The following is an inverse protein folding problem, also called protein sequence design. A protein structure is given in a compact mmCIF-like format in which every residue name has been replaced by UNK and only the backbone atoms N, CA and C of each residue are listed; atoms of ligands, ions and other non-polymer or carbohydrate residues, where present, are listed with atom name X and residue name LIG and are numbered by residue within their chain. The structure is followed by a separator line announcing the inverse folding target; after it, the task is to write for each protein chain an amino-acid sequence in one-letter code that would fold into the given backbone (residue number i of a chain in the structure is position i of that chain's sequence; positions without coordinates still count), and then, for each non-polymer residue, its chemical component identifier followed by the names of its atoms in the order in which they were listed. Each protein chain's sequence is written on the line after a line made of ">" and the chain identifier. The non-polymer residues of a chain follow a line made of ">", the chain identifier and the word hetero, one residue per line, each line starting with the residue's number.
data_IF_532969182442
#
_entry.id   IF_532969182442
#
_cell.length_a   1.000
_cell.length_b   1.000
_cell.length_c   1.000
_cell.angle_alpha   90.00
_cell.angle_beta   90.00
_cell.angle_gamma   90.00
#
_symmetry.space_group_name_H-M   'P 1'
#
loop_
_entity.id
_entity.type
_entity.pdbx_description
1 polymer ?
#
# COMPACT_ATOMS: atom_id res chain seq x y z
N UNK A 1 48.00 -17.20 22.20
CA UNK A 1 46.94 -16.20 20.63
C UNK A 1 46.23 -17.62 20.58
N UNK A 2 44.98 -17.16 20.56
CA UNK A 2 43.74 -17.56 20.25
C UNK A 2 43.20 -17.92 19.08
N UNK A 3 43.25 -19.19 19.02
CA UNK A 3 42.23 -19.82 17.59
C UNK A 3 41.12 -20.14 18.42
N UNK A 4 39.65 -20.07 17.39
CA UNK A 4 38.51 -20.32 17.82
C UNK A 4 38.14 -20.68 17.52
N UNK A 5 37.14 -21.45 18.69
CA UNK A 5 36.05 -22.91 18.73
C UNK A 5 34.71 -22.77 17.84
N UNK A 6 34.42 -23.68 16.78
CA UNK A 6 33.58 -24.03 16.51
C UNK A 6 32.53 -25.16 16.62
N UNK A 7 31.62 -25.46 17.05
CA UNK A 7 30.85 -26.47 17.83
C UNK A 7 30.16 -27.21 16.35
N UNK A 8 29.74 -27.91 16.05
CA UNK A 8 29.40 -28.77 14.75
C UNK A 8 27.95 -29.62 14.82
N UNK A 9 26.95 -28.58 14.12
CA UNK A 9 25.45 -29.04 14.45
C UNK A 9 24.79 -30.21 14.41
N UNK A 10 25.53 -31.72 14.89
CA UNK A 10 25.48 -33.05 14.44
C UNK A 10 25.10 -33.93 15.58
N UNK A 11 25.75 -33.08 16.75
CA UNK A 11 25.74 -33.84 18.24
C UNK A 11 25.25 -33.95 19.22
N UNK A 12 24.17 -34.46 19.27
CA UNK A 12 23.38 -34.80 20.91
C UNK A 12 23.94 -35.08 21.94
N UNK A 13 23.79 -34.68 23.06
CA UNK A 13 24.13 -35.14 24.71
C UNK A 13 25.27 -36.28 25.05
N UNK A 14 24.26 -37.46 24.24
CA UNK A 14 25.09 -38.70 24.31
C UNK A 14 25.73 -39.78 23.64
N UNK A 15 26.57 -39.04 22.85
CA UNK A 15 27.44 -39.20 22.19
C UNK A 15 27.87 -40.40 21.23
N UNK A 16 26.44 -40.59 20.45
CA UNK A 16 26.55 -41.77 19.27
C UNK A 16 26.20 -41.00 18.11
N UNK A 17 27.07 -41.68 17.09
CA UNK A 17 26.95 -41.14 15.35
C UNK A 17 25.61 -41.31 14.99
N UNK A 18 24.94 -40.80 14.13
CA UNK A 18 23.92 -41.03 13.30
C UNK A 18 24.46 -41.33 11.81
N UNK A 19 24.12 -42.37 11.27
CA UNK A 19 24.55 -43.07 9.88
C UNK A 19 23.98 -42.62 8.70
N UNK A 20 24.71 -42.01 7.87
CA UNK A 20 23.25 -41.35 6.38
C UNK A 20 23.42 -41.91 5.75
N UNK A 21 22.40 -43.36 6.00
CA UNK A 21 22.18 -44.20 4.44
C UNK A 21 20.41 -45.18 4.06
N UNK A 22 19.47 -44.55 4.40
CA UNK A 22 18.45 -45.60 4.22
C UNK A 22 17.31 -44.82 3.51
N UNK A 23 17.45 -44.56 2.03
CA UNK A 23 16.56 -44.78 1.11
C UNK A 23 15.32 -45.74 1.15
N UNK A 24 14.19 -45.90 0.63
CA UNK A 24 13.82 -46.53 -0.58
C UNK A 24 12.64 -46.05 -1.11
N UNK A 25 12.81 -46.47 -2.70
CA UNK A 25 12.25 -46.08 -3.87
C UNK A 25 11.18 -47.10 -4.00
N UNK A 26 10.43 -46.96 -4.97
CA UNK A 26 9.33 -47.40 -5.70
C UNK A 26 7.95 -48.00 -5.59
N UNK A 27 7.08 -48.15 -6.39
CA UNK A 27 7.00 -48.14 -7.59
C UNK A 27 5.49 -47.42 -7.96
N UNK A 28 5.22 -47.24 -9.00
CA UNK A 28 3.86 -46.91 -10.01
C UNK A 28 2.45 -48.50 -9.66
N UNK A 29 1.36 -47.84 -10.49
CA UNK A 29 1.01 -48.35 -11.73
C UNK A 29 -0.50 -47.60 -11.63
N UNK A 30 -1.12 -47.41 -12.92
CA UNK A 30 -2.42 -46.92 -13.22
C UNK A 30 -3.32 -45.38 -12.95
N UNK A 31 -3.98 -44.75 -13.71
CA UNK A 31 -3.97 -45.00 -15.23
C UNK A 31 -6.31 -44.64 -15.06
N UNK A 32 -6.28 -43.07 -15.64
CA UNK A 32 -6.87 -42.76 -16.97
C UNK A 32 -8.61 -43.14 -16.11
N UNK A 33 -9.18 -41.87 -16.85
CA UNK A 33 -10.50 -41.50 -17.09
C UNK A 33 -12.20 -42.16 -16.90
N UNK A 34 -12.89 -41.06 -16.45
CA UNK A 34 -14.35 -41.28 -17.03
C UNK A 34 -15.47 -41.02 -15.92
N UNK A 35 -16.44 -40.27 -16.20
CA UNK A 35 -17.83 -39.85 -15.91
C UNK A 35 -18.95 -41.36 -15.07
N UNK A 36 -19.40 -40.63 -14.22
CA UNK A 36 -21.12 -40.82 -14.10
C UNK A 36 -21.34 -40.31 -13.23
N UNK A 37 -22.65 -39.89 -12.97
CA UNK A 37 -24.01 -39.83 -11.94
C UNK A 37 -24.48 -40.86 -12.14
N UNK A 38 -25.82 -41.40 -11.49
CA UNK A 38 -27.36 -40.82 -10.92
C UNK A 38 -26.85 -40.29 -9.89
N UNK A 39 -28.31 -39.77 -9.35
CA UNK A 39 -29.84 -39.28 -9.94
C UNK A 39 -30.78 -40.01 -9.00
N UNK A 40 -31.28 -39.10 -8.14
CA UNK A 40 -32.84 -38.66 -7.74
C UNK A 40 -33.09 -39.58 -6.62
N UNK A 41 -34.13 -39.53 -5.32
CA UNK A 41 -34.86 -38.48 -5.37
C UNK A 41 -35.43 -38.08 -3.84
N UNK A 42 -36.25 -37.12 -3.76
CA UNK A 42 -37.49 -36.76 -3.04
C UNK A 42 -37.80 -37.02 -1.82
N UNK A 43 -38.20 -36.35 -0.67
CA UNK A 43 -39.43 -36.78 0.63
C UNK A 43 -39.22 -35.21 1.48
N UNK A 44 -39.91 -34.35 1.46
CA UNK A 44 -40.67 -34.09 2.41
C UNK A 44 -41.17 -33.86 3.60
N UNK A 45 -41.10 -33.56 4.54
CA UNK A 45 -42.05 -32.90 5.41
C UNK A 45 -41.89 -32.50 6.90
N UNK A 46 -42.05 -31.47 7.27
CA UNK A 46 -42.43 -30.82 8.83
C UNK A 46 -42.88 -32.08 10.18
N UNK A 47 -42.25 -31.58 10.94
CA UNK A 47 -42.67 -30.32 11.92
C UNK A 47 -42.55 -30.73 13.73
N UNK A 48 -42.14 -30.47 14.38
CA UNK A 48 -42.55 -29.26 15.21
C UNK A 48 -41.68 -29.85 17.13
N UNK A 49 -41.25 -28.31 17.45
CA UNK A 49 -41.05 -28.55 19.25
C UNK A 49 -42.25 -28.73 19.75
N UNK A 50 -42.20 -28.62 20.86
CA UNK A 50 -41.38 -28.33 22.18
C UNK A 50 -41.40 -28.79 23.52
N UNK A 51 -40.08 -28.09 23.88
CA UNK A 51 -40.26 -28.07 25.74
C UNK A 51 -39.56 -29.39 26.24
N UNK A 52 -38.90 -29.30 27.61
CA UNK A 52 -38.52 -29.40 28.59
C UNK A 52 -37.50 -30.38 29.15
N UNK A 53 -36.78 -30.03 30.36
CA UNK A 53 -36.63 -31.10 31.34
C UNK A 53 -35.54 -31.81 31.58
N UNK A 54 -34.50 -31.59 32.75
CA UNK A 54 -33.76 -32.85 33.59
C UNK A 54 -32.40 -33.02 33.58
N UNK A 55 -31.83 -32.49 33.99
CA UNK A 55 -30.31 -33.01 34.48
C UNK A 55 -30.29 -34.21 35.76
N UNK A 56 -29.61 -35.82 34.88
CA UNK A 56 -28.76 -35.86 36.76
C UNK A 56 -27.69 -36.11 36.26
N UNK A 57 -26.83 -35.69 37.95
CA UNK A 57 -25.93 -36.01 37.79
C UNK A 57 -25.31 -37.23 37.97
N UNK A 58 -24.42 -37.83 37.62
CA UNK A 58 -23.22 -39.21 38.38
C UNK A 58 -22.07 -39.21 38.20
N UNK A 59 -21.51 -38.92 40.11
CA UNK A 59 -19.55 -38.68 39.53
C UNK A 59 -19.31 -40.10 38.91
N UNK A 60 -17.95 -40.07 38.38
CA UNK A 60 -16.93 -41.53 38.60
C UNK A 60 -15.70 -40.51 38.42
N UNK A 61 -14.89 -40.30 39.43
CA UNK A 61 -13.42 -40.98 39.92
C UNK A 61 -12.63 -40.51 38.56
N UNK A 62 -11.43 -40.18 38.76
CA UNK A 62 -9.92 -40.04 37.97
C UNK A 62 -9.37 -40.99 38.70
N UNK A 63 -7.83 -41.17 37.54
CA UNK A 63 -6.64 -41.09 38.46
C UNK A 63 -5.92 -40.33 36.85
N UNK A 64 -5.27 -39.01 37.26
CA UNK A 64 -3.83 -38.39 36.80
C UNK A 64 -3.25 -38.27 35.27
N UNK A 65 -3.13 -37.46 34.97
CA UNK A 65 -2.17 -35.78 35.89
C UNK A 65 -1.63 -35.26 34.60
N UNK A 66 -0.72 -34.55 34.88
CA UNK A 66 0.00 -33.05 34.48
C UNK A 66 -0.81 -31.83 33.85
N UNK A 67 -0.99 -30.42 34.42
CA UNK A 67 -1.80 -29.38 34.06
C UNK A 67 -1.56 -28.88 33.36
N UNK A 68 -2.37 -27.51 32.20
CA UNK A 68 -1.90 -26.61 31.50
C UNK A 68 -1.95 -25.28 31.94
N UNK A 69 -0.40 -24.47 31.81
CA UNK A 69 -0.43 -23.44 32.29
C UNK A 69 -1.24 -21.82 31.69
N UNK A 70 -2.07 -21.66 32.55
CA UNK A 70 -3.38 -20.94 32.22
C UNK A 70 -2.44 -19.51 32.79
N UNK A 71 -2.03 -18.31 32.56
CA UNK A 71 -1.67 -17.32 32.68
C UNK A 71 -2.91 -15.88 32.79
N UNK A 72 -3.64 -15.62 33.96
CA UNK A 72 -5.00 -14.38 33.89
C UNK A 72 -4.15 -13.43 34.73
N UNK A 73 -3.81 -12.62 34.03
CA UNK A 73 -3.41 -11.60 34.60
C UNK A 73 -4.57 -10.43 35.11
N UNK A 74 -4.23 -10.63 36.41
CA UNK A 74 -5.11 -9.76 37.17
C UNK A 74 -4.75 -8.21 37.04
N UNK A 75 -6.18 -7.26 36.88
CA UNK A 75 -5.98 -5.46 37.35
C UNK A 75 -5.52 -5.29 38.89
N UNK A 76 -4.87 -4.81 39.07
CA UNK A 76 -4.59 -3.76 40.20
C UNK A 76 -5.32 -2.67 40.10
N UNK A 77 -6.26 -2.57 41.06
CA UNK A 77 -7.13 -1.20 41.21
C UNK A 77 -6.23 -0.52 42.95
N UNK A 78 -5.87 0.30 42.54
CA UNK A 78 -4.78 0.97 44.05
C UNK A 78 -6.22 1.82 44.56
N UNK A 79 -6.43 1.21 46.00
CA UNK A 79 -7.01 1.36 46.88
C UNK A 79 -6.30 1.68 48.11
N UNK A 80 -6.41 2.94 48.56
CA UNK A 80 -5.37 3.62 49.83
C UNK A 80 -6.29 2.96 51.23
N UNK A 81 -5.12 2.26 52.04
CA UNK A 81 -5.40 2.00 53.62
C UNK A 81 -4.32 2.01 54.28
N UNK A 82 -4.37 2.49 55.52
CA UNK A 82 -3.12 2.03 56.22
C UNK A 82 -3.09 1.42 57.65
N UNK A 83 -2.78 0.38 57.34
CA UNK A 83 -2.48 -0.46 58.56
C UNK A 83 -0.67 -1.29 58.81
N UNK A 84 -0.28 -0.89 60.07
CA UNK A 84 0.71 -1.65 60.21
C UNK A 84 0.26 -3.02 60.73
N UNK A 85 1.40 -3.72 59.42
CA UNK A 85 1.91 -4.78 60.07
C UNK A 85 3.56 -5.45 60.02
N UNK A 86 3.90 -5.14 61.43
CA UNK A 86 5.54 -6.00 61.66
C UNK A 86 5.49 -7.39 61.67
N UNK A 87 6.51 -7.69 60.40
CA UNK A 87 6.57 -9.23 59.92
C UNK A 87 7.34 -9.34 58.91
N UNK A 88 8.73 -9.27 59.66
CA UNK A 88 10.09 -9.59 58.92
C UNK A 88 8.98 -10.56 56.98
N UNK A 89 9.23 -9.76 55.66
CA UNK A 89 9.53 -9.68 54.72
C UNK A 89 10.68 -9.96 54.53
N UNK A 90 11.56 -10.94 54.36
CA UNK A 90 13.30 -10.75 53.73
C UNK A 90 12.68 -10.71 52.29
N UNK A 91 13.01 -9.62 52.12
CA UNK A 91 13.10 -9.04 50.54
C UNK A 91 14.14 -9.74 49.85
N UNK A 92 13.99 -10.76 48.91
CA UNK A 92 14.81 -11.17 47.94
C UNK A 92 15.11 -10.62 47.33
N UNK A 93 15.86 -9.44 47.22
CA UNK A 93 16.31 -8.52 45.91
C UNK A 93 17.25 -8.78 44.92
N UNK A 94 16.93 -9.18 43.85
CA UNK A 94 17.70 -9.80 42.69
C UNK A 94 16.88 -10.45 41.05
N UNK A 95 16.45 -11.60 41.73
CA UNK A 95 15.86 -12.46 40.10
C UNK A 95 15.03 -11.58 39.33
N UNK A 96 14.02 -11.22 40.39
CA UNK A 96 12.63 -10.78 39.48
C UNK A 96 12.91 -9.11 38.94
N UNK A 97 14.16 -8.05 39.76
CA UNK A 97 14.05 -7.18 38.90
C UNK A 97 15.02 -7.29 37.34
N UNK A 98 15.90 -8.57 37.29
CA UNK A 98 17.00 -8.88 36.29
C UNK A 98 16.29 -9.10 35.03
N UNK A 99 14.93 -10.35 35.11
CA UNK A 99 14.08 -10.63 34.13
C UNK A 99 13.47 -9.23 34.04
N UNK A 100 12.52 -8.70 34.93
CA UNK A 100 12.16 -7.56 34.34
C UNK A 100 12.94 -6.45 33.24
N UNK A 101 13.98 -6.39 33.81
CA UNK A 101 15.07 -5.46 33.17
C UNK A 101 15.46 -6.07 31.33
N UNK A 102 15.69 -7.20 31.47
CA UNK A 102 15.90 -7.91 30.42
C UNK A 102 14.73 -8.08 29.51
N UNK A 103 13.27 -8.41 29.98
CA UNK A 103 12.30 -8.39 29.08
C UNK A 103 11.83 -6.90 28.57
N UNK A 104 12.00 -5.69 29.55
CA UNK A 104 12.36 -4.15 28.91
C UNK A 104 13.14 -4.23 27.80
N UNK A 105 14.68 -4.46 27.99
CA UNK A 105 15.55 -4.51 26.84
C UNK A 105 15.09 -5.07 25.66
N UNK A 106 14.43 -6.51 25.45
CA UNK A 106 14.05 -7.29 24.35
C UNK A 106 13.06 -6.08 24.15
N UNK A 107 11.99 -5.66 24.28
CA UNK A 107 10.95 -5.19 23.40
C UNK A 107 11.58 -3.46 23.06
N UNK A 108 12.34 -2.91 23.84
CA UNK A 108 12.93 -1.93 23.37
C UNK A 108 13.82 -1.99 21.85
N UNK A 109 14.09 -3.14 22.35
CA UNK A 109 15.44 -3.63 21.11
C UNK A 109 14.37 -4.27 20.07
N UNK A 110 13.30 -4.63 19.75
CA UNK A 110 12.44 -5.33 19.05
C UNK A 110 11.73 -4.14 18.56
N UNK A 111 11.44 -3.26 19.16
CA UNK A 111 10.96 -1.91 18.59
C UNK A 111 11.86 -0.50 17.80
N UNK A 112 13.01 -0.72 18.14
CA UNK A 112 14.31 -0.15 17.97
C UNK A 112 14.32 -0.89 16.02
N UNK A 113 14.45 -2.61 15.73
CA UNK A 113 14.50 -2.94 14.75
C UNK A 113 13.40 -2.87 13.93
N UNK A 114 12.07 -2.94 13.93
CA UNK A 114 10.77 -2.59 13.60
C UNK A 114 11.28 -0.83 12.67
N UNK A 115 11.67 -0.04 13.58
CA UNK A 115 11.69 1.29 12.67
C UNK A 115 13.33 1.07 11.74
N UNK A 116 14.38 0.42 12.21
CA UNK A 116 14.81 0.03 11.38
C UNK A 116 15.20 -0.56 10.07
N UNK A 117 14.01 -1.72 10.20
CA UNK A 117 13.57 -2.77 8.96
C UNK A 117 12.32 -1.63 8.06
N UNK A 118 11.65 -0.45 8.42
CA UNK A 118 11.07 0.79 8.19
C UNK A 118 11.81 1.19 7.32
N UNK A 119 13.13 2.01 7.91
CA UNK A 119 14.11 2.89 7.26
C UNK A 119 14.81 2.15 6.07
N UNK A 120 15.31 0.80 6.40
CA UNK A 120 15.40 0.28 5.19
C UNK A 120 14.68 -0.10 3.42
N UNK A 121 13.60 0.29 4.13
CA UNK A 121 12.30 0.09 3.23
C UNK A 121 12.19 1.90 2.50
N UNK A 122 11.95 2.70 3.17
CA UNK A 122 12.46 3.92 3.20
C UNK A 122 13.31 4.40 2.27
N UNK A 123 14.74 3.49 2.71
CA UNK A 123 15.82 3.51 1.68
C UNK A 123 16.12 3.18 0.44
N UNK A 124 15.50 1.81 0.34
CA UNK A 124 15.27 1.69 -1.46
C UNK A 124 13.82 2.28 -1.83
N UNK A 125 12.93 2.57 -1.64
CA UNK A 125 12.18 3.65 -2.02
C UNK A 125 13.14 5.14 -2.38
N UNK A 126 14.03 5.11 -1.63
CA UNK A 126 14.82 6.68 -1.81
C UNK A 126 15.41 6.27 -3.07
N UNK A 127 16.41 5.05 -3.44
CA UNK A 127 16.93 4.80 -4.52
C UNK A 127 16.13 4.50 -5.45
N UNK A 128 15.01 4.25 -5.53
CA UNK A 128 13.97 4.33 -6.39
C UNK A 128 13.84 5.64 -7.23
N UNK A 129 13.64 6.86 -6.08
CA UNK A 129 13.62 7.77 -6.48
C UNK A 129 14.54 8.44 -7.23
N UNK A 130 16.00 8.15 -6.69
CA UNK A 130 17.13 8.48 -7.49
C UNK A 130 17.52 7.99 -8.74
N UNK A 131 16.86 6.35 -8.95
CA UNK A 131 16.89 5.81 -9.98
C UNK A 131 15.62 7.11 -11.29
N UNK A 132 14.57 7.28 -10.58
CA UNK A 132 13.42 8.22 -11.59
C UNK A 132 14.02 9.62 -12.03
N UNK A 133 14.88 10.22 -10.80
CA UNK A 133 15.56 11.48 -11.59
C UNK A 133 16.86 10.98 -11.88
N UNK A 134 17.53 10.45 -12.42
CA UNK A 134 18.41 9.74 -12.64
C UNK A 134 18.46 9.60 -14.28
N UNK A 135 16.90 8.78 -14.57
CA UNK A 135 16.55 8.47 -16.10
C UNK A 135 15.93 9.64 -16.57
N UNK A 136 15.08 10.71 -16.02
CA UNK A 136 14.69 12.06 -16.49
C UNK A 136 15.72 12.71 -16.58
N UNK A 137 16.98 12.89 -15.60
CA UNK A 137 17.77 13.93 -16.27
C UNK A 137 18.83 13.38 -17.71
N UNK A 138 18.75 11.93 -17.78
CA UNK A 138 19.76 10.88 -18.78
C UNK A 138 18.75 11.26 -20.31
N UNK A 139 17.33 11.08 -20.10
CA UNK A 139 16.38 11.37 -21.34
C UNK A 139 16.23 12.82 -21.54
N UNK A 140 16.72 13.86 -20.67
CA UNK A 140 16.46 14.98 -20.98
C UNK A 140 17.89 15.79 -21.42
N UNK A 141 19.10 14.97 -21.48
CA UNK A 141 20.53 15.40 -21.96
C UNK A 141 20.19 14.68 -23.46
N UNK A 142 19.55 13.37 -23.32
CA UNK A 142 19.64 12.90 -24.55
C UNK A 142 18.91 13.25 -25.47
N UNK A 143 17.90 14.50 -25.58
CA UNK A 143 17.16 15.62 -26.45
C UNK A 143 17.90 16.43 -26.60
N UNK A 144 18.34 17.11 -25.56
CA UNK A 144 19.62 18.13 -25.69
C UNK A 144 20.98 18.05 -26.45
N UNK A 145 20.64 16.94 -27.04
CA UNK A 145 22.41 16.23 -27.50
C UNK A 145 22.25 16.24 -29.19
N UNK A 146 20.52 16.69 -29.56
CA UNK A 146 20.48 15.80 -31.13
C UNK A 146 19.15 17.03 -31.21
N UNK A 147 19.33 17.99 -32.20
CA UNK A 147 18.55 19.08 -32.44
C UNK A 147 17.52 18.56 -33.16
N UNK A 148 17.68 17.56 -33.62
CA UNK A 148 16.58 17.02 -34.86
C UNK A 148 15.72 16.19 -33.70
N UNK A 149 16.55 15.32 -32.53
CA UNK A 149 15.62 15.28 -31.83
C UNK A 149 14.53 15.55 -30.86
N UNK A 150 15.47 16.48 -30.54
CA UNK A 150 14.54 17.95 -29.87
C UNK A 150 13.52 18.41 -30.47
N UNK A 151 13.47 18.66 -31.67
CA UNK A 151 12.29 18.96 -32.75
C UNK A 151 11.57 18.38 -33.07
N UNK A 152 11.74 16.81 -33.41
CA UNK A 152 10.78 16.12 -33.19
C UNK A 152 9.92 15.80 -31.86
N UNK A 153 10.42 15.97 -30.45
CA UNK A 153 9.65 16.21 -29.12
C UNK A 153 9.08 17.29 -29.28
N UNK A 154 9.41 18.38 -29.56
CA UNK A 154 8.64 19.55 -29.34
C UNK A 154 7.61 19.80 -30.17
N UNK A 155 7.31 18.95 -31.53
CA UNK A 155 6.52 19.38 -32.58
C UNK A 155 5.77 18.28 -32.27
N UNK A 156 5.99 17.09 -32.12
CA UNK A 156 5.28 15.62 -32.63
C UNK A 156 4.38 15.44 -31.11
N UNK A 157 3.51 15.89 -30.86
CA UNK A 157 2.42 14.67 -29.77
C UNK A 157 2.68 13.22 -29.41
N UNK A 158 2.57 12.78 -30.95
CA UNK A 158 3.05 10.87 -30.98
C UNK A 158 4.57 10.81 -30.48
N UNK A 159 5.29 11.53 -30.84
CA UNK A 159 6.84 11.19 -30.30
C UNK A 159 6.69 11.55 -29.14
N UNK A 160 6.73 12.69 -28.45
CA UNK A 160 6.38 13.16 -27.28
C UNK A 160 6.23 12.44 -26.09
N UNK A 161 4.55 12.03 -26.32
CA UNK A 161 3.76 10.69 -25.54
C UNK A 161 4.85 9.53 -25.51
N UNK A 162 4.88 9.46 -26.98
CA UNK A 162 5.85 7.90 -26.93
C UNK A 162 6.95 7.75 -26.12
N UNK A 163 7.93 8.99 -26.20
CA UNK A 163 9.01 9.02 -25.39
C UNK A 163 8.66 8.90 -23.62
N UNK A 164 7.61 9.83 -23.09
CA UNK A 164 7.09 9.67 -22.24
C UNK A 164 6.67 8.47 -21.86
N UNK A 165 5.65 7.40 -22.71
CA UNK A 165 5.87 6.05 -22.29
C UNK A 165 6.55 5.36 -21.80
N UNK A 166 7.84 5.36 -22.67
CA UNK A 166 9.28 4.78 -22.61
C UNK A 166 10.16 5.21 -21.14
N UNK A 167 10.39 6.36 -21.26
CA UNK A 167 11.42 6.87 -20.47
C UNK A 167 10.54 7.76 -18.92
N UNK A 168 9.42 8.18 -19.02
CA UNK A 168 9.03 7.99 -17.57
C UNK A 168 8.61 6.68 -16.86
N UNK A 169 7.31 6.26 -17.07
CA UNK A 169 6.13 5.52 -16.94
C UNK A 169 6.92 3.78 -16.84
N UNK A 170 8.05 3.30 -18.41
CA UNK A 170 8.43 2.11 -18.20
C UNK A 170 9.63 2.49 -17.23
N UNK A 171 10.76 2.88 -17.80
CA UNK A 171 12.35 3.37 -17.07
C UNK A 171 12.19 4.12 -15.99
N UNK A 172 11.74 5.03 -16.03
CA UNK A 172 12.12 5.75 -14.31
C UNK A 172 10.38 5.32 -13.17
N UNK A 173 9.70 5.19 -13.40
CA UNK A 173 8.70 4.72 -12.53
C UNK A 173 8.41 3.01 -12.08
N UNK A 174 8.14 2.33 -13.68
CA UNK A 174 8.03 0.63 -13.29
C UNK A 174 9.03 0.02 -13.22
N UNK A 175 10.41 0.50 -13.66
CA UNK A 175 11.14 -0.61 -13.82
C UNK A 175 12.13 -0.79 -12.60
N UNK A 176 12.60 0.49 -12.00
CA UNK A 176 13.14 0.81 -10.29
C UNK A 176 12.43 0.18 -9.28
N UNK A 177 11.10 0.25 -9.23
CA UNK A 177 10.24 -0.23 -8.19
C UNK A 177 9.66 -2.16 -8.46
N UNK A 178 9.77 -2.36 -9.78
CA UNK A 178 9.71 -3.36 -10.30
C UNK A 178 11.06 -4.34 -9.57
N UNK A 179 11.88 -3.81 -10.37
CA UNK A 179 13.37 -4.51 -9.55
C UNK A 179 13.67 -4.34 -8.19
N UNK A 180 13.08 -3.23 -7.47
CA UNK A 180 12.85 -2.97 -6.11
C UNK A 180 12.09 -4.68 -4.97
N UNK A 181 11.13 -4.76 -6.17
CA UNK A 181 9.89 -5.89 -5.95
C UNK A 181 11.04 -7.24 -5.68
N UNK A 182 11.37 -7.38 -6.83
CA UNK A 182 12.27 -8.71 -7.14
C UNK A 182 13.43 -9.22 -6.45
N UNK A 183 13.64 -7.84 -5.96
CA UNK A 183 14.71 -8.29 -4.91
C UNK A 183 14.25 -8.83 -3.51
N UNK A 184 13.17 -7.39 -3.47
CA UNK A 184 11.98 -8.05 -1.85
C UNK A 184 11.08 -8.98 -2.06
N UNK A 185 11.69 -10.17 -2.90
CA UNK A 185 10.08 -10.97 -3.42
C UNK A 185 9.48 -12.22 -2.36
N UNK A 186 10.92 -12.03 -1.64
CA UNK A 186 9.99 -13.45 0.11
C UNK A 186 9.92 -12.11 1.11
N UNK A 187 9.70 -10.98 1.17
CA UNK A 187 8.92 -9.86 2.57
C UNK A 187 7.84 -9.46 1.98
N UNK A 188 7.07 -10.01 1.29
CA UNK A 188 6.09 -9.42 1.00
C UNK A 188 5.04 -10.76 1.73
N UNK A 189 3.72 -10.23 2.75
CA UNK A 189 3.12 -10.89 3.32
C UNK A 189 1.96 -11.20 2.11
N UNK A 190 1.48 -10.64 1.21
CA UNK A 190 0.46 -10.70 0.37
C UNK A 190 1.20 -11.22 -0.99
N UNK A 191 0.49 -11.86 -1.90
CA UNK A 191 0.81 -11.89 -3.36
C UNK A 191 1.09 -10.04 -3.69
N UNK A 192 2.55 -10.48 -4.96
CA UNK A 192 3.12 -9.00 -5.07
C UNK A 192 1.81 -7.87 -5.92
N UNK A 193 1.35 -8.62 -6.52
CA UNK A 193 0.13 -7.92 -7.58
C UNK A 193 -1.11 -8.48 -6.42
N UNK A 194 -1.13 -7.76 -5.56
CA UNK A 194 -3.22 -7.95 -5.20
C UNK A 194 -4.30 -7.69 -5.97
N UNK A 195 -4.68 -8.73 -6.19
CA UNK A 195 -5.64 -9.08 -7.19
C UNK A 195 -6.90 -9.85 -6.97
N UNK A 196 -7.36 -9.06 -5.48
CA UNK A 196 -8.70 -10.33 -5.09
C UNK A 196 -9.28 -10.17 -6.00
N UNK A 197 -10.40 -11.21 -6.39
CA UNK A 197 -11.66 -11.06 -7.30
C UNK A 197 -12.45 -10.01 -6.57
N UNK A 198 -13.38 -8.92 -7.48
CA UNK A 198 -14.51 -8.31 -6.70
C UNK A 198 -15.17 -8.47 -7.49
N UNK A 199 -16.95 -8.58 -7.17
CA UNK A 199 -18.07 -8.51 -7.71
C UNK A 199 -18.40 -7.14 -8.64
N UNK A 200 -18.51 -7.14 -9.36
CA UNK A 200 -18.71 -6.08 -10.31
C UNK A 200 -19.26 -5.09 -10.16
N UNK A 201 -20.31 -5.27 -9.10
CA UNK A 201 -20.80 -4.04 -8.11
C UNK A 201 -20.35 -3.44 -7.40
N UNK A 202 -19.64 -3.99 -6.70
CA UNK A 202 -18.29 -3.96 -5.84
C UNK A 202 -17.41 -3.03 -6.09
N UNK A 203 -16.77 -3.78 -7.32
CA UNK A 203 -15.94 -2.42 -8.21
C UNK A 203 -16.48 -1.45 -8.60
N UNK A 204 -17.63 -1.06 -9.12
CA UNK A 204 -18.13 -0.13 -9.37
C UNK A 204 -18.70 1.00 -8.20
N UNK A 205 -19.30 0.27 -6.74
CA UNK A 205 -18.99 1.32 -5.89
C UNK A 205 -17.61 2.06 -5.43
N UNK A 206 -16.74 0.80 -5.62
CA UNK A 206 -15.44 1.48 -4.95
C UNK A 206 -14.63 2.28 -6.25
N UNK A 207 -14.62 2.72 -7.50
CA UNK A 207 -14.69 3.42 -8.74
C UNK A 207 -15.43 4.72 -8.22
N UNK A 208 -16.77 4.75 -7.99
CA UNK A 208 -17.59 5.76 -7.91
C UNK A 208 -17.02 6.54 -6.65
N UNK A 209 -16.58 5.76 -5.28
CA UNK A 209 -16.43 6.34 -4.40
C UNK A 209 -14.82 7.22 -4.73
N UNK A 210 -14.00 6.22 -5.15
CA UNK A 210 -12.58 7.07 -5.46
C UNK A 210 -12.90 8.37 -6.64
N UNK A 211 -13.36 8.25 -7.65
CA UNK A 211 -13.47 9.22 -8.67
C UNK A 211 -14.36 10.34 -7.99
N UNK A 212 -15.42 10.44 -6.97
CA UNK A 212 -15.82 11.45 -6.08
C UNK A 212 -14.67 12.27 -5.15
N UNK A 213 -13.78 11.26 -4.53
CA UNK A 213 -12.70 11.77 -4.01
C UNK A 213 -11.69 12.37 -4.74
N UNK A 214 -11.43 11.94 -6.45
CA UNK A 214 -10.72 12.56 -7.39
C UNK A 214 -11.16 14.13 -7.30
N UNK A 215 -12.47 14.35 -7.73
CA UNK A 215 -13.23 15.83 -7.93
C UNK A 215 -13.08 16.40 -6.82
N UNK A 216 -13.08 15.56 -5.35
CA UNK A 216 -12.85 16.67 -4.44
C UNK A 216 -11.63 17.33 -4.30
N UNK A 217 -10.29 16.62 -4.56
CA UNK A 217 -9.17 16.79 -4.23
C UNK A 217 -9.02 17.88 -5.95
N UNK A 218 -9.66 18.03 -6.97
CA UNK A 218 -9.60 19.00 -7.85
C UNK A 218 -9.94 20.10 -7.36
N UNK A 219 -11.01 20.13 -6.43
CA UNK A 219 -11.55 21.40 -5.98
C UNK A 219 -10.72 21.92 -5.02
N UNK A 220 -9.73 21.35 -3.96
CA UNK A 220 -9.21 21.80 -2.94
C UNK A 220 -7.81 22.23 -4.01
N UNK A 221 -7.20 22.17 -5.26
CA UNK A 221 -6.40 22.34 -5.59
C UNK A 221 -6.83 23.59 -6.56
N UNK A 222 -8.05 23.60 -7.05
CA UNK A 222 -8.50 24.95 -7.45
C UNK A 222 -8.39 26.08 -6.41
N UNK A 223 -9.12 25.92 -5.45
CA UNK A 223 -8.80 26.46 -4.47
C UNK A 223 -7.51 27.17 -3.73
N UNK A 224 -6.90 26.07 -4.01
CA UNK A 224 -5.10 26.22 -3.79
C UNK A 224 -4.80 27.60 -4.31
N UNK A 225 -5.18 27.08 -6.03
CA UNK A 225 -4.67 28.05 -7.00
C UNK A 225 -5.20 29.48 -6.90
N UNK A 226 -6.74 29.57 -6.76
CA UNK A 226 -7.16 30.69 -6.27
C UNK A 226 -6.63 31.58 -5.08
N UNK A 227 -6.58 31.28 -3.85
CA UNK A 227 -5.42 31.63 -3.10
C UNK A 227 -4.09 32.43 -3.48
N UNK A 228 -3.52 31.00 -4.06
CA UNK A 228 -2.17 31.17 -4.73
C UNK A 228 -1.89 32.82 -5.20
N UNK A 229 -2.83 32.84 -6.60
CA UNK A 229 -3.09 33.75 -7.39
C UNK A 229 -3.51 35.67 -6.82
N UNK A 230 -4.76 35.15 -5.78
CA UNK A 230 -4.68 36.50 -4.27
C UNK A 230 -4.04 36.72 -3.92
N UNK A 231 -2.43 36.22 -3.67
CA UNK A 231 -1.56 36.18 -3.19
C UNK A 231 -0.06 37.09 -4.04
N UNK A 232 -0.41 37.11 -5.27
CA UNK A 232 0.63 37.46 -6.36
C UNK A 232 1.38 36.04 -6.52
N UNK A 233 0.98 34.91 -6.16
CA UNK A 233 1.71 33.85 -7.07
C UNK A 233 1.38 32.93 -7.88
N UNK A 234 1.72 32.76 -8.97
CA UNK A 234 1.16 31.72 -10.35
C UNK A 234 1.83 30.44 -10.02
N UNK A 235 1.19 29.33 -9.78
CA UNK A 235 1.26 27.71 -9.60
C UNK A 235 1.43 26.98 -11.17
N UNK A 236 2.94 26.25 -11.43
CA UNK A 236 3.21 26.24 -13.39
C UNK A 236 3.08 24.89 -12.46
N UNK A 237 2.51 23.93 -14.05
CA UNK A 237 2.91 22.49 -14.36
C UNK A 237 3.08 22.50 -15.45
N UNK A 238 3.36 21.01 -16.48
CA UNK A 238 3.74 21.12 -17.25
C UNK A 238 2.05 20.63 -18.22
N UNK A 239 2.19 20.98 -19.56
CA UNK A 239 1.06 21.33 -20.36
C UNK A 239 1.06 19.93 -21.26
N UNK A 240 0.25 19.31 -21.68
CA UNK A 240 0.02 17.98 -22.54
C UNK A 240 0.05 18.54 -23.88
N UNK A 241 0.67 17.96 -25.17
CA UNK A 241 0.76 18.26 -25.98
C UNK A 241 -0.47 18.41 -26.43
N UNK A 242 -1.44 19.01 -27.51
CA UNK A 242 -2.67 18.92 -28.22
C UNK A 242 -2.29 17.57 -29.41
N UNK A 243 -3.56 16.68 -29.89
CA UNK A 243 -2.76 15.76 -30.72
C UNK A 243 -3.00 16.54 -32.02
N UNK A 244 -2.21 16.50 -32.82
CA UNK A 244 -2.00 16.27 -34.52
C UNK A 244 -2.89 15.31 -35.00
N UNK A 245 -3.54 14.61 -34.51
CA UNK A 245 -4.56 13.70 -35.68
C UNK A 245 -5.12 12.75 -34.75
N UNK A 246 -5.65 11.19 -35.72
CA UNK A 246 -6.87 10.83 -34.91
C UNK A 246 -6.05 9.19 -34.87
N UNK A 247 -5.11 9.40 -35.18
CA UNK A 247 -3.51 8.07 -34.05
C UNK A 247 -3.13 9.10 -33.20
N UNK A 248 -2.71 10.08 -33.01
CA UNK A 248 -1.85 11.18 -31.58
C UNK A 248 -3.17 11.09 -30.43
N UNK A 249 -4.44 11.15 -31.01
CA UNK A 249 -5.43 10.94 -29.87
C UNK A 249 -5.49 9.46 -29.35
N UNK A 250 -5.06 8.58 -29.87
CA UNK A 250 -5.22 7.60 -29.65
C UNK A 250 -3.53 7.26 -28.70
N UNK A 251 -2.76 7.55 -29.29
CA UNK A 251 -1.23 7.49 -27.88
C UNK A 251 -1.42 8.64 -26.86
N UNK A 252 -2.20 9.75 -27.18
CA UNK A 252 -2.15 10.76 -26.02
C UNK A 252 -3.27 9.56 -24.60
N UNK A 253 -4.50 9.14 -24.80
CA UNK A 253 -5.38 8.20 -24.60
C UNK A 253 -4.31 6.79 -23.61
N UNK A 254 -3.48 6.42 -24.50
CA UNK A 254 -2.48 5.85 -23.74
C UNK A 254 -1.49 6.25 -22.89
N UNK A 255 -0.79 6.92 -23.33
CA UNK A 255 0.34 8.12 -22.47
C UNK A 255 0.04 8.68 -21.64
N UNK A 256 -1.22 9.40 -21.14
CA UNK A 256 -1.79 10.04 -20.13
C UNK A 256 -3.01 9.42 -19.39
N UNK A 257 -4.04 8.39 -19.79
CA UNK A 257 -4.33 7.57 -18.93
C UNK A 257 -4.34 6.47 -18.62
N UNK A 258 -3.70 5.61 -19.64
CA UNK A 258 -3.85 3.78 -19.27
C UNK A 258 -2.47 3.40 -18.40
N UNK A 259 -1.38 4.16 -19.26
CA UNK A 259 0.08 3.26 -18.74
C UNK A 259 0.49 3.85 -17.72
N UNK A 260 0.25 5.33 -17.36
CA UNK A 260 -0.03 5.36 -16.05
C UNK A 260 -0.35 5.39 -15.05
N UNK A 261 -1.79 4.53 -15.11
CA UNK A 261 -2.64 4.23 -14.42
C UNK A 261 -2.43 2.60 -14.21
N UNK A 262 -1.25 2.13 -14.87
CA UNK A 262 -1.09 0.54 -14.68
C UNK A 262 0.31 0.88 -13.65
N UNK A 263 1.73 1.81 -14.48
CA UNK A 263 2.88 1.73 -14.15
C UNK A 263 3.27 2.20 -12.74
N UNK A 264 2.50 3.43 -12.54
CA UNK A 264 2.33 4.21 -11.28
C UNK A 264 1.53 3.44 -10.57
N UNK A 265 0.76 2.55 -10.49
CA UNK A 265 -0.09 1.76 -9.43
C UNK A 265 0.63 0.64 -9.18
N UNK A 266 1.15 0.09 -10.36
CA UNK A 266 2.20 -1.39 -9.96
C UNK A 266 3.19 -0.65 -8.82
N UNK A 267 3.60 0.20 -9.00
CA UNK A 267 4.89 0.77 -8.24
C UNK A 267 5.07 1.22 -7.22
N UNK A 268 3.84 2.00 -6.81
CA UNK A 268 3.15 2.78 -5.66
C UNK A 268 1.85 1.12 -4.54
N UNK A 269 1.18 0.97 -5.23
CA UNK A 269 0.23 0.04 -4.69
C UNK A 269 0.88 -1.59 -4.49
N UNK A 270 1.24 -1.96 -5.27
CA UNK A 270 2.13 -3.77 -5.73
C UNK A 270 3.43 -3.39 -4.83
N UNK A 271 4.64 -2.51 -5.69
CA UNK A 271 5.95 -2.80 -4.79
C UNK A 271 6.08 -2.31 -3.46
N UNK A 272 5.72 -0.64 -3.04
CA UNK A 272 5.94 0.16 -2.25
C UNK A 272 5.21 -0.22 -1.04
N UNK A 273 3.89 -0.15 -1.72
CA UNK A 273 2.46 -0.57 -0.25
C UNK A 273 2.23 -1.72 0.03
N UNK A 274 2.71 -2.71 -0.79
CA UNK A 274 3.08 -4.03 -0.29
C UNK A 274 4.33 -4.21 0.57
N UNK A 275 5.41 -3.68 0.44
CA UNK A 275 6.52 -3.76 1.52
C UNK A 275 6.04 -3.29 2.66
N UNK A 276 5.42 -2.09 3.20
CA UNK A 276 5.41 -0.75 3.98
C UNK A 276 3.40 -1.43 4.71
N UNK A 277 2.68 -2.15 4.65
CA UNK A 277 1.62 -2.19 4.74
C UNK A 277 2.02 -3.43 6.05
N UNK A 278 2.59 -4.20 6.07
CA UNK A 278 2.73 -5.61 7.34
C UNK A 278 3.66 -4.47 8.42
N UNK A 279 4.14 -3.19 8.36
CA UNK A 279 4.63 -2.80 9.36
C UNK A 279 3.23 -1.61 10.04
N UNK A 280 2.13 -1.45 9.34
CA UNK A 280 0.99 -1.11 9.27
C UNK A 280 0.35 -0.37 8.09
N UNK A 281 -0.74 -0.21 8.31
CA UNK A 281 -2.05 0.13 6.72
C UNK A 281 -1.35 1.35 6.81
N UNK A 282 -1.83 2.20 7.85
CA UNK A 282 -2.04 3.86 7.78
C UNK A 282 -0.53 4.23 7.55
N UNK A 283 0.61 3.32 7.99
CA UNK A 283 1.75 3.81 8.09
C UNK A 283 2.37 3.68 5.90
N UNK A 284 1.90 2.92 5.77
CA UNK A 284 1.65 1.95 4.30
C UNK A 284 1.05 3.59 3.38
N UNK A 285 -0.19 3.57 3.19
CA UNK A 285 -0.98 4.72 2.81
C UNK A 285 -0.49 6.05 2.82
N UNK A 286 -0.01 6.74 4.10
CA UNK A 286 0.10 7.93 4.26
C UNK A 286 1.79 8.30 3.27
N UNK A 287 2.64 7.69 4.21
CA UNK A 287 4.27 7.43 3.64
C UNK A 287 3.91 7.08 1.94
N UNK A 288 3.73 6.22 1.31
CA UNK A 288 3.74 6.01 -0.05
C UNK A 288 2.66 7.01 -0.79
N UNK A 289 2.01 7.90 -0.32
CA UNK A 289 0.95 8.95 -0.99
C UNK A 289 2.04 9.84 -1.09
N UNK A 290 2.69 10.28 0.13
CA UNK A 290 3.58 11.71 0.05
C UNK A 290 4.70 11.08 -1.40
N UNK A 291 5.38 10.04 -1.18
CA UNK A 291 6.38 9.86 -2.20
C UNK A 291 5.79 9.89 -3.21
N UNK A 292 4.45 9.67 -3.81
CA UNK A 292 3.58 9.43 -4.90
C UNK A 292 3.47 11.02 -5.87
N UNK A 293 3.08 11.54 -4.65
CA UNK A 293 2.89 13.60 -4.96
C UNK A 293 4.59 13.62 -5.18
N UNK A 294 5.53 13.48 -4.19
CA UNK A 294 6.83 13.92 -4.55
C UNK A 294 7.42 13.72 -5.76
N UNK A 295 7.00 12.52 -6.40
CA UNK A 295 7.68 12.37 -7.60
C UNK A 295 6.85 13.57 -9.06
N UNK A 296 5.69 14.03 -8.94
CA UNK A 296 5.59 15.00 -9.88
C UNK A 296 6.41 16.26 -9.93
N UNK A 297 6.95 16.52 -8.62
CA UNK A 297 8.06 17.58 -8.75
C UNK A 297 7.64 19.28 -9.06
N UNK A 298 6.33 19.04 -9.29
CA UNK A 298 5.20 20.83 -9.26
C UNK A 298 4.37 20.92 -8.02
N UNK A 299 4.43 21.91 -7.15
CA UNK A 299 3.14 22.02 -6.17
C UNK A 299 1.87 21.81 -6.17
N UNK A 300 0.95 22.07 -7.59
CA UNK A 300 -0.43 21.43 -7.65
C UNK A 300 -0.56 20.15 -7.94
N UNK A 301 0.50 18.96 -8.58
CA UNK A 301 -0.01 17.85 -8.59
C UNK A 301 1.08 17.22 -8.02
N UNK A 302 2.09 17.52 -6.41
CA UNK A 302 2.00 17.27 -5.25
C UNK A 302 0.86 17.15 -4.05
N UNK A 303 -0.08 18.10 -4.12
CA UNK A 303 -0.77 18.05 -3.47
C UNK A 303 -2.06 17.45 -3.97
N UNK A 304 -2.49 17.01 -5.86
CA UNK A 304 -3.57 16.57 -6.15
C UNK A 304 -2.96 14.98 -5.58
N UNK A 305 -1.94 14.25 -6.36
CA UNK A 305 -1.60 13.09 -6.16
C UNK A 305 -0.99 12.56 -4.77
N UNK A 306 -1.06 13.86 -3.80
CA UNK A 306 -1.03 13.05 -2.49
C UNK A 306 -2.20 12.32 -2.08
N UNK A 307 -3.26 13.60 -2.35
CA UNK A 307 -4.90 13.15 -1.80
C UNK A 307 -5.22 12.15 -2.78
N UNK A 308 -5.43 11.83 -3.84
CA UNK A 308 -5.85 10.75 -4.15
C UNK A 308 -4.84 9.57 -3.61
N UNK A 309 -3.21 9.74 -4.46
CA UNK A 309 -2.52 8.74 -3.17
C UNK A 309 -2.99 7.59 -2.52
N UNK A 310 -3.67 8.49 -0.82
CA UNK A 310 -4.13 8.57 0.03
C UNK A 310 -5.80 7.66 -0.39
N UNK A 311 -6.38 8.10 -0.96
CA UNK A 311 -7.64 7.26 -1.24
C UNK A 311 -7.55 5.87 -2.22
N UNK A 312 -6.18 5.64 -3.25
CA UNK A 312 -6.08 4.84 -3.81
C UNK A 312 -5.54 3.61 -2.96
N UNK A 313 -4.61 4.56 -2.24
CA UNK A 313 -3.56 3.74 -1.03
C UNK A 313 -5.00 2.69 -0.14
N UNK A 314 -5.80 3.40 0.32
CA UNK A 314 -6.70 2.89 1.09
C UNK A 314 -7.83 2.19 0.79
N UNK A 315 -8.32 2.14 -0.76
CA UNK A 315 -8.91 1.27 -1.51
C UNK A 315 -8.13 -0.24 -1.69
N UNK A 316 -7.09 -0.26 -1.85
CA UNK A 316 -5.98 -1.48 -2.58
C UNK A 316 -6.50 -1.62 -1.26
N UNK A 317 -5.63 -1.09 0.27
CA UNK A 317 -5.92 -2.22 1.51
C UNK A 317 -7.24 -2.66 1.82
N UNK A 318 -8.15 -1.68 1.56
CA UNK A 318 -9.53 -1.90 1.51
C UNK A 318 -10.19 -3.41 1.03
N UNK A 319 -9.59 -3.36 -0.13
CA UNK A 319 -10.17 -4.40 -1.42
C UNK A 319 -9.39 -5.62 -1.47
N UNK A 320 -8.22 -5.33 -0.80
CA UNK A 320 -6.76 -6.50 -1.10
C UNK A 320 -6.84 -6.46 -2.73
N UNK A 321 -6.76 -5.31 -3.48
CA UNK A 321 -7.17 -5.61 -5.03
C UNK A 321 -6.32 -4.17 -5.47
N UNK A 322 -5.41 -3.95 -6.80
CA UNK A 322 -5.15 -3.17 -7.25
C UNK A 322 -5.93 -2.35 -8.37
N UNK A 323 -6.87 -3.45 -8.65
CA UNK A 323 -7.82 -3.45 -9.52
C UNK A 323 -8.57 -1.70 -9.86
N UNK A 324 -9.66 -1.37 -8.59
CA UNK A 324 -9.99 -0.56 -8.51
C UNK A 324 -9.26 0.59 -8.78
N UNK A 325 -7.85 0.58 -7.83
CA UNK A 325 -7.02 1.72 -8.28
C UNK A 325 -6.75 2.20 -9.07
N UNK A 326 -6.21 1.45 -10.37
CA UNK A 326 -5.79 1.45 -11.64
C UNK A 326 -6.95 1.98 -12.52
N UNK A 327 -8.56 1.41 -12.23
CA UNK A 327 -9.70 2.00 -12.68
C UNK A 327 -9.93 3.70 -12.56
N UNK A 328 -9.65 4.23 -10.64
CA UNK A 328 -10.19 5.41 -10.55
C UNK A 328 -8.76 6.46 -11.21
N UNK A 329 -7.92 5.76 -11.07
CA UNK A 329 -6.56 6.36 -11.60
C UNK A 329 -7.30 6.92 -13.58
N UNK A 330 -7.30 5.73 -13.72
CA UNK A 330 -7.30 5.81 -15.60
C UNK A 330 -8.31 6.50 -15.70
N UNK A 331 -9.89 6.52 -14.98
CA UNK A 331 -10.60 7.23 -15.51
C UNK A 331 -10.76 8.89 -15.13
N UNK A 332 -9.37 9.21 -13.51
CA UNK A 332 -9.24 10.26 -13.79
C UNK A 332 -8.32 10.72 -14.80
N UNK A 333 -7.52 10.59 -14.71
CA UNK A 333 -6.66 10.80 -16.20
C UNK A 333 -7.50 10.64 -17.09
N UNK A 334 -8.05 9.41 -18.08
CA UNK A 334 -9.43 9.56 -18.85
C UNK A 334 -10.26 10.99 -18.80
N UNK A 335 -10.18 11.78 -18.09
CA UNK A 335 -11.76 12.61 -17.86
C UNK A 335 -10.58 14.20 -18.87
N UNK A 336 -9.72 14.49 -18.64
CA UNK A 336 -8.50 15.04 -19.25
C UNK A 336 -7.94 14.46 -20.38
N UNK A 337 -8.00 13.35 -20.59
CA UNK A 337 -7.86 13.09 -22.23
C UNK A 337 -9.09 12.95 -23.11
N UNK A 338 -10.54 13.15 -22.36
CA UNK A 338 -11.87 12.87 -23.12
C UNK A 338 -12.35 14.77 -23.36
N UNK A 339 -11.53 15.82 -22.49
CA UNK A 339 -11.69 17.01 -23.11
C UNK A 339 -11.17 16.87 -24.44
N UNK A 340 -9.84 16.85 -24.23
CA UNK A 340 -8.77 16.95 -25.49
C UNK A 340 -8.96 16.44 -26.50
N UNK A 341 -9.73 15.16 -26.90
CA UNK A 341 -10.00 14.15 -27.65
C UNK A 341 -11.51 15.06 -28.46
N UNK A 342 -12.32 15.33 -27.29
CA UNK A 342 -13.58 15.90 -27.87
C UNK A 342 -13.53 17.57 -28.64
N UNK A 343 -12.94 17.61 -27.95
CA UNK A 343 -12.14 19.46 -28.34
C UNK A 343 -11.52 18.80 -30.08
N UNK A 344 -10.71 18.37 -30.07
CA UNK A 344 -10.23 17.99 -31.11
C UNK A 344 -10.95 17.70 -32.20
N UNK A 345 -11.86 16.78 -32.00
CA UNK A 345 -13.25 15.96 -32.73
C UNK A 345 -14.10 16.80 -33.26
N UNK A 346 -14.45 17.83 -32.27
CA UNK A 346 -16.13 18.40 -32.34
C UNK A 346 -15.76 19.90 -31.98
N UNK A 347 -14.70 20.35 -31.20
CA UNK A 347 -14.79 21.95 -30.97
C UNK A 347 -14.69 22.09 -29.78
N UNK A 348 -14.38 23.20 -29.22
CA UNK A 348 -14.29 23.77 -27.64
C UNK A 348 -15.69 23.53 -27.11
N UNK A 349 -16.85 24.19 -28.00
CA UNK A 349 -17.82 23.64 -27.24
C UNK A 349 -18.30 22.73 -26.64
N UNK A 350 -18.10 21.74 -27.64
CA UNK A 350 -18.15 20.53 -27.13
C UNK A 350 -17.50 19.77 -26.26
N UNK A 351 -16.38 19.95 -25.87
CA UNK A 351 -15.25 19.92 -25.28
C UNK A 351 -16.12 20.32 -23.49
N UNK A 352 -16.61 21.69 -23.75
CA UNK A 352 -16.71 21.98 -22.19
C UNK A 352 -18.07 21.26 -22.14
N UNK A 353 -19.39 21.36 -22.80
CA UNK A 353 -20.59 20.88 -22.58
C UNK A 353 -19.90 18.89 -22.11
N UNK A 354 -19.62 18.20 -22.71
CA UNK A 354 -18.85 16.94 -22.56
C UNK A 354 -17.88 16.76 -21.29
N UNK A 355 -17.24 17.63 -20.90
CA UNK A 355 -16.33 17.81 -19.57
C UNK A 355 -16.97 18.08 -18.80
N UNK A 356 -17.90 18.76 -18.50
CA UNK A 356 -19.27 19.24 -17.18
C UNK A 356 -20.53 18.13 -17.20
N UNK A 357 -20.56 17.28 -18.50
CA UNK A 357 -21.37 16.33 -17.93
C UNK A 357 -20.82 15.19 -17.43
N UNK A 358 -19.49 14.91 -17.57
CA UNK A 358 -18.63 13.63 -16.90
C UNK A 358 -17.84 13.97 -15.57
N UNK A 359 -18.11 15.32 -15.53
CA UNK A 359 -18.01 15.65 -13.84
C UNK A 359 -19.43 15.82 -13.14
N UNK A 360 -20.69 16.05 -13.53
CA UNK A 360 -21.58 16.11 -13.20
C UNK A 360 -22.16 14.44 -13.17
N UNK A 361 -21.85 13.50 -14.32
CA UNK A 361 -21.84 12.25 -13.73
C UNK A 361 -20.97 11.67 -12.53
N UNK A 362 -19.84 11.54 -12.20
CA UNK A 362 -18.94 11.47 -11.42
C UNK A 362 -19.43 11.96 -9.55
N UNK A 363 -19.75 13.11 -9.91
CA UNK A 363 -19.90 13.76 -8.52
C UNK A 363 -21.43 12.92 -7.78
N UNK A 364 -22.73 12.60 -8.97
CA UNK A 364 -23.43 12.11 -8.79
C UNK A 364 -23.60 10.44 -8.02
N UNK A 365 -22.95 9.83 -9.20
CA UNK A 365 -22.22 8.33 -9.37
C UNK A 365 -21.77 8.31 -8.15
N UNK A 366 -20.44 9.17 -7.61
CA UNK A 366 -19.91 8.71 -6.55
C UNK A 366 -20.71 9.50 -5.30
N UNK A 367 -21.56 10.31 -5.05
CA UNK A 367 -22.54 10.28 -3.46
C UNK A 367 -23.05 8.84 -4.17
N UNK A 368 -23.81 8.42 -4.76
CA UNK A 368 -24.54 7.49 -4.55
C UNK A 368 -23.93 5.76 -4.14
N UNK A 369 -22.73 6.11 -4.61
CA UNK A 369 -21.79 4.87 -4.19
C UNK A 369 -20.92 5.20 -2.74
N UNK A 370 -20.81 6.51 -2.57
CA UNK A 370 -20.43 6.58 -1.26
C UNK A 370 -21.66 6.08 -0.12
N UNK A 371 -22.46 6.61 -0.40
CA UNK A 371 -23.71 6.62 0.79
C UNK A 371 -24.16 4.95 1.03
N UNK A 372 -23.84 4.03 -0.63
CA UNK A 372 -24.35 2.77 0.08
C UNK A 372 -22.73 2.05 0.52
N UNK A 373 -21.78 2.26 0.34
CA UNK A 373 -20.74 1.94 0.93
C UNK A 373 -20.70 2.31 2.77
N UNK A 374 -21.12 3.73 2.77
CA UNK A 374 -21.30 3.87 4.59
C UNK A 374 -22.41 3.37 4.81
N UNK A 375 -23.41 2.71 4.27
CA UNK A 375 -24.53 2.06 4.96
C UNK A 375 -24.14 0.59 5.50
N UNK A 376 -23.39 0.14 4.42
CA UNK A 376 -22.64 -1.15 4.13
C UNK A 376 -21.31 -1.26 5.39
N UNK A 377 -21.26 0.02 6.03
CA UNK A 377 -20.21 0.07 7.23
C UNK A 377 -18.70 0.07 6.23
N UNK A 378 -18.65 0.04 4.93
CA UNK A 378 -17.77 -0.39 4.40
C UNK A 378 -16.05 0.60 4.51
N UNK A 379 -16.73 1.90 4.53
CA UNK A 379 -15.80 3.07 4.98
C UNK A 379 -15.01 2.91 5.81
N UNK A 380 -15.01 2.43 6.78
CA UNK A 380 -14.83 2.23 8.20
C UNK A 380 -13.10 1.79 7.85
N UNK A 381 -11.84 3.22 8.26
CA UNK A 381 -10.28 2.69 8.38
C UNK A 381 -10.22 2.23 9.77
N UNK A 382 -10.40 0.72 10.01
CA UNK A 382 -9.75 0.42 11.54
C UNK A 382 -7.88 0.71 11.32
N UNK A 383 -7.45 1.43 11.92
CA UNK A 383 -6.40 1.99 12.51
C UNK A 383 -5.65 0.50 13.10
N UNK A 384 -4.62 0.07 12.94
CA UNK A 384 -4.03 -0.94 13.27
C UNK A 384 -3.97 -0.80 15.04
N UNK A 385 -4.69 -1.34 15.60
CA UNK A 385 -4.24 -1.48 17.08
C UNK A 385 -3.13 -1.28 17.27
N UNK A 386 -3.08 -0.31 18.55
CA UNK A 386 -1.49 -0.28 19.06
C UNK A 386 -1.01 -1.79 19.93
N UNK A 387 0.01 -1.97 18.61
CA UNK A 387 0.58 -3.23 19.65
C UNK A 387 0.38 -3.50 21.05
N UNK A 388 -0.26 -4.16 21.99
CA UNK A 388 -0.15 -4.24 22.95
C UNK A 388 1.23 -4.25 24.24
N UNK A 389 2.42 -4.20 23.25
CA UNK A 389 3.39 -4.73 23.70
C UNK A 389 3.82 -3.49 24.17
N UNK A 390 4.75 -3.48 25.72
CA UNK A 390 5.68 -2.40 26.11
C UNK A 390 6.32 -1.72 25.17
N UNK A 391 6.42 -0.76 25.20
CA UNK A 391 7.65 0.40 24.08
C UNK A 391 7.42 0.11 22.61
N UNK A 392 5.78 -0.46 22.00
CA UNK A 392 5.72 -0.66 20.83
C UNK A 392 5.47 0.56 20.30
N UNK A 393 5.84 0.69 18.55
CA UNK A 393 6.00 2.25 18.30
C UNK A 393 4.04 2.11 17.45
N UNK A 394 3.96 3.75 17.79
CA UNK A 394 3.07 4.01 17.30
C UNK A 394 3.00 4.77 15.91
N UNK A 395 1.63 4.38 15.09
CA UNK A 395 2.01 5.03 13.67
C UNK A 395 2.88 6.40 13.37
N UNK A 396 2.76 7.25 14.40
CA UNK A 396 3.77 8.43 13.94
C UNK A 396 5.47 8.47 14.17
N UNK A 397 5.60 7.38 14.86
CA UNK A 397 7.12 6.93 15.16
C UNK A 397 7.43 6.02 13.93
N UNK A 398 6.42 5.05 13.19
CA UNK A 398 6.61 4.19 12.15
C UNK A 398 6.88 4.94 11.11
N UNK A 399 5.96 6.40 10.87
CA UNK A 399 5.69 7.38 9.98
C UNK A 399 7.63 7.97 9.89
N UNK A 400 8.04 8.56 11.11
CA UNK A 400 8.62 9.21 11.39
C UNK A 400 10.07 8.38 10.82
N UNK A 401 10.33 7.29 11.26
CA UNK A 401 11.03 6.60 10.61
C UNK A 401 11.39 6.31 9.40
N UNK A 402 10.24 6.00 8.33
CA UNK A 402 10.33 5.61 7.22
C UNK A 402 10.89 6.88 6.49
N UNK A 403 10.29 8.36 7.19
CA UNK A 403 10.12 9.68 6.30
C UNK A 403 11.77 10.47 7.00
N UNK A 404 12.21 9.94 7.76
CA UNK A 404 13.66 9.98 8.19
C UNK A 404 14.90 9.52 7.61
N UNK A 405 14.24 8.39 6.46
CA UNK A 405 15.23 7.23 6.02
C UNK A 405 16.57 8.21 4.87
N UNK A 406 17.74 8.00 5.87
CA UNK A 406 18.93 9.29 4.50
C UNK A 406 18.78 9.32 3.20
N UNK A 407 18.31 7.98 2.47
CA UNK A 407 18.40 8.36 1.24
C UNK A 407 16.90 8.43 0.77
N UNK A 408 15.95 8.58 1.37
CA UNK A 408 14.88 9.33 1.08
C UNK A 408 14.70 10.46 0.97
N UNK A 409 15.15 11.08 2.27
CA UNK A 409 15.47 12.53 2.36
C UNK A 409 16.46 12.93 1.49
N UNK A 410 17.68 12.69 1.16
CA UNK A 410 18.66 12.69 0.12
C UNK A 410 17.50 12.82 -1.58
N UNK A 411 16.86 12.04 -2.19
CA UNK A 411 15.92 11.93 -3.10
C UNK A 411 14.91 12.46 -3.21
N UNK A 412 14.40 13.03 -2.05
CA UNK A 412 13.35 13.97 -1.97
C UNK A 412 13.73 15.72 -1.91
N UNK A 413 15.14 15.59 -1.55
CA UNK A 413 15.67 17.35 -1.64
C UNK A 413 15.45 17.44 -2.80
N UNK A 414 15.69 17.25 -3.95
CA UNK A 414 16.08 17.81 -5.60
C UNK A 414 14.13 18.07 -5.77
N UNK A 415 13.54 17.18 -5.32
CA UNK A 415 11.92 17.28 -6.13
C UNK A 415 10.95 18.09 -5.26
N UNK A 416 11.73 18.30 -3.60
CA UNK A 416 11.13 19.79 -3.07
C UNK A 416 11.71 20.53 -3.76
N UNK A 417 12.61 20.79 -4.26
CA UNK A 417 13.43 22.08 -4.42
C UNK A 417 12.85 22.19 -5.98
N UNK A 418 12.38 21.56 -6.77
CA UNK A 418 11.33 21.39 -8.03
C UNK A 418 10.31 21.56 -7.90
N UNK A 419 9.17 21.24 -6.48
CA UNK A 419 8.17 21.75 -6.21
C UNK A 419 8.25 23.32 -6.11
N UNK A 420 9.23 24.32 -4.67
CA UNK A 420 9.34 25.19 -4.41
C UNK A 420 9.69 26.42 -5.66
N UNK A 421 10.35 26.20 -6.64
CA UNK A 421 10.43 26.15 -7.87
C UNK A 421 9.77 26.53 -9.10
N UNK A 422 8.45 25.72 -8.82
CA UNK A 422 7.01 25.45 -9.92
C UNK A 422 6.32 26.75 -9.23
N UNK A 423 6.42 27.80 -8.18
CA UNK A 423 5.51 28.57 -7.53
C UNK A 423 6.21 29.88 -8.04
N UNK A 424 5.99 30.45 -8.67
CA UNK A 424 6.28 32.55 -9.30
C UNK A 424 5.74 33.14 -8.56
N UNK A 425 6.60 34.06 -8.58
CA UNK A 425 5.90 35.31 -8.29
C UNK A 425 5.42 36.10 -9.74
N UNK A 426 4.34 36.63 -9.50
CA UNK A 426 3.86 37.93 -10.63
C UNK A 426 3.95 38.83 -10.69
#
# INVERSE_FOLDING_TARGET
>A
MNEYYNPDPYRNSNGQNVNPDHQPQNDAYRGSNAYQQPGGNAGYTHGDTPYNHSNPQYHAQQPGGYPPYQNGYQQYSNGYSPYYNNGNAQYQPGYNNQEYYRQNLYYQAKAKEERREIRKIGNMMGLCVIAFIAVQLISSALLLSNDALYDLYSTSSVFQNSFGIIFVELLAVAAPFGVMALINKNKYETPLIPNQRLKFSSLCLWVGFGMLCCVAADYIVAFMMTVSESMGYELTQGENPDPENAFACIITALATAVVPAVCEEFAMRCCSLGLLKKYGKALGVVGVSLVFGLLHGNLIQFVFATLVGLILGFVTVKTDSVVPAVLIHAFNNGMSVLTLIVEYCFGTDASNYSGTAVFVFWIVAGIVSTVILAVKHQLSFKLDAPQAMPFGNTTAKKLGAFLSSPVLILSSLYLIVSVLLSIQKV
#
